data_IF_281500713898
#
_entry.id   IF_281500713898
#
_cell.length_a   1.000
_cell.length_b   1.000
_cell.length_c   1.000
_cell.angle_alpha   90.00
_cell.angle_beta   90.00
_cell.angle_gamma   90.00
#
_symmetry.space_group_name_H-M   'P 1'
#
loop_
_entity.id
_entity.type
_entity.pdbx_description
1 polymer ?
#
# COMPACT_ATOMS: atom_id res chain seq x y z
N UNK A 1 2.20 -21.63 10.33
CA UNK A 1 1.00 -21.36 10.79
C UNK A 1 -0.17 -21.79 9.60
N UNK A 2 -1.30 -22.61 10.36
CA UNK A 2 -2.11 -22.45 9.02
C UNK A 2 -3.11 -21.46 9.31
N UNK A 3 -3.57 -20.62 7.99
CA UNK A 3 -4.59 -19.63 8.32
C UNK A 3 -5.88 -19.60 7.52
N UNK A 4 -6.58 -19.48 8.24
CA UNK A 4 -8.03 -19.49 7.59
C UNK A 4 -8.55 -18.05 7.23
N UNK A 5 -9.26 -17.52 6.11
CA UNK A 5 -9.57 -16.67 5.44
C UNK A 5 -11.51 -16.64 5.39
N UNK A 6 -11.90 -15.78 6.47
CA UNK A 6 -13.47 -15.77 6.59
C UNK A 6 -13.93 -14.54 6.10
N UNK A 7 -14.82 -14.54 5.10
CA UNK A 7 -15.68 -14.01 4.48
C UNK A 7 -17.20 -14.01 4.80
N UNK A 8 -17.46 -12.85 5.83
CA UNK A 8 -19.27 -12.67 5.88
C UNK A 8 -19.62 -11.21 4.72
N UNK A 9 -20.25 -12.34 3.99
CA UNK A 9 -20.94 -11.33 2.87
C UNK A 9 -22.31 -11.62 2.91
N UNK A 10 -23.01 -12.07 3.81
CA UNK A 10 -24.60 -12.32 4.25
C UNK A 10 -25.43 -11.22 4.58
N UNK A 11 -24.96 -9.97 5.04
CA UNK A 11 -25.57 -8.52 4.44
C UNK A 11 -25.54 -8.11 3.46
N UNK A 12 -26.63 -7.30 3.16
CA UNK A 12 -26.60 -6.77 1.66
C UNK A 12 -25.95 -5.66 1.65
N UNK A 13 -26.04 -4.77 2.94
CA UNK A 13 -25.38 -3.57 2.96
C UNK A 13 -24.08 -3.86 3.69
N UNK A 14 -22.92 -4.89 4.10
CA UNK A 14 -21.79 -4.78 4.64
C UNK A 14 -21.18 -5.71 4.56
N UNK A 15 -19.70 -6.37 4.50
CA UNK A 15 -19.01 -7.32 3.85
C UNK A 15 -17.31 -7.11 4.79
N UNK A 16 -17.72 -8.04 5.58
CA UNK A 16 -16.56 -8.17 6.86
C UNK A 16 -15.32 -9.50 6.69
N UNK A 17 -14.48 -8.65 6.23
CA UNK A 17 -12.99 -10.01 6.32
C UNK A 17 -12.38 -9.93 7.51
N UNK A 18 -11.88 -11.40 7.83
CA UNK A 18 -11.36 -11.71 8.61
C UNK A 18 -9.89 -12.78 8.31
N UNK A 19 -9.29 -12.41 8.69
CA UNK A 19 -7.71 -13.38 8.49
C UNK A 19 -7.44 -14.11 9.88
N UNK A 20 -7.58 -14.97 10.40
CA UNK A 20 -7.42 -15.65 11.10
C UNK A 20 -6.51 -16.66 11.46
N UNK A 21 -5.20 -16.73 12.47
CA UNK A 21 -5.03 -17.58 12.46
C UNK A 21 -5.27 -18.53 13.52
N UNK A 22 -4.18 -19.78 14.14
CA UNK A 22 -5.15 -20.57 14.65
C UNK A 22 -5.50 -20.14 16.14
N UNK A 23 -4.90 -19.13 16.56
CA UNK A 23 -4.81 -18.42 17.82
C UNK A 23 -5.38 -17.22 18.37
N UNK A 24 -5.25 -16.34 17.15
CA UNK A 24 -5.43 -14.30 16.88
C UNK A 24 -5.76 -14.37 15.10
N UNK A 25 -6.62 -13.28 15.64
CA UNK A 25 -6.80 -12.55 14.44
C UNK A 25 -5.91 -12.01 14.11
N UNK A 26 -5.21 -11.85 12.57
CA UNK A 26 -4.16 -10.78 12.03
C UNK A 26 -4.64 -10.01 11.41
N UNK A 27 -5.69 -10.06 10.63
CA UNK A 27 -6.07 -9.17 9.75
C UNK A 27 -7.92 -8.93 9.76
N UNK A 28 -8.49 -7.84 9.89
CA UNK A 28 -9.67 -7.50 10.19
C UNK A 28 -9.81 -6.66 8.82
N UNK A 29 -11.01 -6.64 8.23
CA UNK A 29 -11.44 -5.20 7.20
C UNK A 29 -13.12 -5.56 7.12
N UNK A 30 -13.30 -4.08 6.99
CA UNK A 30 -14.97 -3.88 7.29
C UNK A 30 -14.99 -2.78 6.08
N UNK A 31 -15.96 -3.46 4.86
CA UNK A 31 -16.91 -2.27 4.21
C UNK A 31 -18.27 -2.43 3.92
N UNK A 32 -19.06 -0.67 3.99
CA UNK A 32 -20.24 -0.50 3.86
C UNK A 32 -21.11 -0.02 2.71
N UNK A 33 -21.67 -0.48 1.92
CA UNK A 33 -22.27 0.30 0.95
C UNK A 33 -22.86 1.62 1.06
N UNK A 34 -23.15 2.17 2.23
CA UNK A 34 -23.42 3.56 2.30
C UNK A 34 -22.12 4.42 2.39
N UNK A 35 -20.98 3.50 2.73
CA UNK A 35 -19.58 4.77 2.90
C UNK A 35 -18.65 3.96 1.91
N UNK A 36 -18.78 4.44 0.54
CA UNK A 36 -17.90 3.90 -0.63
C UNK A 36 -16.36 4.48 -0.20
N UNK A 37 -15.44 3.43 -0.22
CA UNK A 37 -14.15 3.63 -0.44
C UNK A 37 -13.43 4.00 -1.21
N UNK A 38 -13.37 5.46 -1.76
CA UNK A 38 -12.35 5.97 -2.50
C UNK A 38 -11.39 5.81 -3.25
N UNK A 39 -10.90 5.18 -2.12
CA UNK A 39 -9.29 4.97 -2.51
C UNK A 39 -9.22 3.83 -3.37
N UNK A 40 -8.01 4.42 -4.03
CA UNK A 40 -7.02 3.89 -5.40
C UNK A 40 -7.83 3.86 -6.69
N UNK A 41 -9.37 4.60 -6.04
CA UNK A 41 -10.33 4.60 -7.42
C UNK A 41 -9.72 5.60 -8.58
N UNK A 42 -9.46 5.27 -9.50
CA UNK A 42 -9.40 6.63 -10.76
C UNK A 42 -10.43 7.27 -11.65
N UNK A 43 -10.21 8.59 -11.40
CA UNK A 43 -11.45 9.67 -12.11
C UNK A 43 -10.83 10.29 -13.15
N UNK A 44 -11.51 10.49 -14.25
CA UNK A 44 -11.26 11.75 -14.98
C UNK A 44 -11.94 13.17 -14.22
N UNK A 45 -11.08 13.61 -13.83
CA UNK A 45 -10.90 15.16 -13.21
C UNK A 45 -10.92 16.18 -13.67
N UNK A 46 -11.64 17.62 -14.06
CA UNK A 46 -11.12 18.97 -14.07
C UNK A 46 -11.17 19.74 -13.30
N UNK A 47 -10.20 20.58 -12.87
CA UNK A 47 -9.04 21.17 -12.63
C UNK A 47 -10.49 22.30 -12.30
N UNK A 48 -10.55 22.28 -10.79
CA UNK A 48 -11.45 23.75 -10.43
C UNK A 48 -10.62 25.20 -10.02
N UNK A 49 -10.12 25.11 -9.55
CA UNK A 49 -8.92 26.18 -8.86
C UNK A 49 -7.27 25.33 -8.78
N UNK A 50 -6.32 26.61 -8.63
CA UNK A 50 -4.93 26.37 -8.23
C UNK A 50 -4.90 27.32 -7.44
N UNK A 51 -4.25 27.02 -6.34
CA UNK A 51 -3.66 27.28 -4.98
C UNK A 51 -2.29 27.66 -4.59
N UNK A 52 -1.49 28.86 -5.59
CA UNK A 52 -0.35 28.99 -5.57
C UNK A 52 0.55 29.30 -3.79
N UNK A 53 -0.25 29.38 -2.86
CA UNK A 53 0.27 29.46 -1.61
C UNK A 53 0.33 27.69 -0.91
N UNK A 54 -0.63 27.09 -1.53
CA UNK A 54 -0.44 26.08 -1.28
C UNK A 54 0.97 24.88 -1.86
N UNK A 55 1.15 25.16 -3.31
CA UNK A 55 1.50 24.55 -4.19
C UNK A 55 0.42 23.24 -4.86
N UNK A 56 -0.52 23.72 -4.81
CA UNK A 56 -1.48 22.25 -5.22
C UNK A 56 -2.72 22.86 -5.92
N UNK A 57 -3.41 21.76 -6.47
CA UNK A 57 -4.87 22.07 -7.35
C UNK A 57 -6.32 21.36 -6.63
N UNK A 58 -7.02 22.27 -6.52
CA UNK A 58 -8.45 21.76 -6.63
C UNK A 58 -9.11 20.94 -7.70
N UNK A 59 -9.37 19.61 -7.67
CA UNK A 59 -10.19 19.16 -8.81
C UNK A 59 -11.62 18.66 -8.48
N UNK A 60 -12.30 18.85 -9.29
CA UNK A 60 -13.70 18.26 -9.23
C UNK A 60 -13.69 17.14 -9.88
N UNK A 61 -14.14 15.57 -9.20
CA UNK A 61 -13.87 14.69 -9.98
C UNK A 61 -15.09 13.96 -9.80
N UNK A 62 -16.29 14.61 -9.66
CA UNK A 62 -17.63 14.13 -9.37
C UNK A 62 -18.30 14.10 -7.95
N UNK A 63 -17.69 14.01 -7.14
CA UNK A 63 -18.24 14.22 -5.30
C UNK A 63 -18.20 15.85 -5.34
N UNK A 64 -18.69 15.54 -4.18
CA UNK A 64 -19.33 16.83 -3.41
C UNK A 64 -17.95 18.20 -2.80
N UNK A 65 -17.16 17.22 -2.82
CA UNK A 65 -15.80 17.78 -2.28
C UNK A 65 -14.81 17.63 -3.25
N UNK A 66 -14.39 18.87 -3.57
CA UNK A 66 -13.29 18.87 -4.50
C UNK A 66 -11.93 18.67 -4.05
N UNK A 67 -10.94 17.05 -4.51
CA UNK A 67 -9.73 17.01 -4.23
C UNK A 67 -9.09 17.36 -4.12
N UNK A 68 -7.87 17.60 -3.26
CA UNK A 68 -6.18 18.18 -2.78
C UNK A 68 -5.66 17.46 -3.62
N UNK A 69 -4.57 18.13 -5.01
CA UNK A 69 -3.88 17.62 -5.78
C UNK A 69 -2.56 18.31 -5.91
N UNK A 70 -1.39 17.91 -4.93
CA UNK A 70 -0.39 18.45 -4.52
C UNK A 70 0.27 18.67 -6.27
N UNK A 71 1.26 19.89 -6.29
CA UNK A 71 2.53 19.49 -7.32
C UNK A 71 3.35 18.52 -7.23
N UNK A 72 3.72 18.37 -6.68
CA UNK A 72 4.39 16.97 -6.70
C UNK A 72 4.05 15.51 -6.66
N UNK A 73 2.40 15.62 -6.89
CA UNK A 73 1.70 14.62 -7.54
C UNK A 73 1.24 14.64 -8.68
N UNK A 74 1.38 15.79 -9.04
CA UNK A 74 1.08 15.97 -11.25
C UNK A 74 2.09 15.42 -11.73
N UNK A 75 2.18 14.44 -13.16
CA UNK A 75 3.10 14.45 -14.03
C UNK A 75 3.03 15.82 -14.47
N UNK A 76 4.58 15.11 -15.43
CA UNK A 76 5.25 16.35 -16.21
C UNK A 76 4.41 16.08 -17.46
N UNK A 77 3.91 14.94 -17.81
CA UNK A 77 3.23 15.24 -19.30
C UNK A 77 1.86 16.13 -19.37
N UNK A 78 1.36 16.44 -17.91
CA UNK A 78 0.10 17.54 -17.96
C UNK A 78 0.46 18.80 -18.14
N UNK A 79 2.01 19.51 -17.54
CA UNK A 79 2.78 20.36 -17.95
C UNK A 79 2.37 21.33 -19.34
N UNK A 80 1.37 22.37 -19.41
CA UNK A 80 1.21 22.90 -20.54
C UNK A 80 2.48 24.28 -20.80
N UNK A 81 3.87 24.09 -21.11
CA UNK A 81 4.90 24.59 -21.38
C UNK A 81 5.34 24.50 -22.28
N UNK A 82 6.44 24.91 -23.29
CA UNK A 82 6.81 24.93 -24.44
C UNK A 82 7.03 23.60 -24.50
N UNK A 83 7.31 23.38 -26.24
CA UNK A 83 7.59 21.89 -26.57
C UNK A 83 8.72 21.52 -26.41
N UNK A 84 9.98 22.61 -26.62
CA UNK A 84 11.55 22.35 -26.08
C UNK A 84 11.84 22.05 -24.86
N UNK A 85 11.11 22.90 -23.71
CA UNK A 85 11.32 22.78 -22.00
C UNK A 85 10.67 21.38 -21.78
N UNK A 86 9.56 20.98 -22.95
CA UNK A 86 8.97 19.13 -22.45
C UNK A 86 9.92 18.80 -22.92
N UNK A 87 10.41 18.74 -23.76
CA UNK A 87 11.59 17.60 -24.32
C UNK A 87 12.53 17.38 -23.40
N UNK A 88 13.17 18.68 -22.98
CA UNK A 88 14.63 18.72 -21.79
C UNK A 88 13.93 17.82 -20.63
N UNK A 89 13.08 18.46 -20.63
CA UNK A 89 12.37 17.63 -19.40
C UNK A 89 11.94 16.10 -19.38
N UNK A 90 11.67 15.71 -20.59
CA UNK A 90 11.70 13.90 -20.74
C UNK A 90 12.87 13.47 -20.56
N UNK A 91 14.12 14.20 -21.14
CA UNK A 91 15.19 13.54 -21.70
C UNK A 91 15.95 13.48 -20.01
N UNK A 92 15.75 14.48 -18.98
CA UNK A 92 16.45 14.71 -17.81
C UNK A 92 15.46 13.30 -17.35
N UNK A 93 14.11 13.47 -17.18
CA UNK A 93 13.48 12.21 -16.52
C UNK A 93 14.25 10.73 -16.87
N UNK A 94 14.47 10.67 -18.16
CA UNK A 94 14.76 9.41 -18.45
C UNK A 94 16.39 9.25 -18.16
N UNK A 95 17.61 10.33 -18.01
CA UNK A 95 18.46 10.31 -17.80
C UNK A 95 18.50 9.91 -16.02
N UNK A 96 17.55 10.47 -15.42
CA UNK A 96 17.38 9.91 -13.77
C UNK A 96 16.85 8.52 -13.53
N UNK A 97 15.83 8.45 -14.66
CA UNK A 97 15.57 7.15 -14.62
C UNK A 97 16.69 5.86 -15.01
N UNK A 98 17.69 5.96 -15.78
CA UNK A 98 18.77 4.89 -15.74
C UNK A 98 20.14 5.23 -14.41
N UNK A 99 20.23 6.51 -13.79
CA UNK A 99 21.28 6.82 -12.68
C UNK A 99 20.18 5.41 -11.76
N UNK A 100 18.72 6.02 -11.92
CA UNK A 100 18.47 5.57 -10.45
C UNK A 100 18.31 3.79 -10.27
N UNK A 101 18.39 2.94 -11.64
CA UNK A 101 18.79 1.99 -12.19
C UNK A 101 20.05 1.37 -11.78
N UNK A 102 20.78 2.06 -12.01
CA UNK A 102 22.57 2.08 -11.62
C UNK A 102 22.60 1.64 -10.39
N UNK A 103 21.98 2.67 -9.40
CA UNK A 103 22.53 2.91 -8.19
C UNK A 103 21.57 1.68 -7.36
N UNK A 104 20.26 1.31 -7.63
CA UNK A 104 19.14 0.49 -7.31
C UNK A 104 20.33 -1.34 -7.35
N UNK A 105 21.15 -1.35 -8.52
CA UNK A 105 22.10 -2.71 -8.95
C UNK A 105 23.23 -2.23 -7.47
N UNK A 106 23.87 -1.06 -7.27
CA UNK A 106 24.95 -1.08 -6.83
C UNK A 106 24.47 -1.46 -5.38
N UNK A 107 23.71 -0.66 -4.43
CA UNK A 107 23.10 -0.87 -3.15
C UNK A 107 23.00 -2.11 -2.71
N UNK A 108 22.42 -2.99 -3.71
CA UNK A 108 22.19 -4.37 -3.80
C UNK A 108 23.45 -5.25 -3.39
N UNK A 109 24.56 -4.96 -4.31
CA UNK A 109 26.30 -5.38 -4.42
C UNK A 109 27.12 -5.02 -2.98
N UNK A 110 26.43 -4.09 -2.45
CA UNK A 110 27.45 -3.52 -1.50
C UNK A 110 27.02 -4.20 0.27
N UNK A 111 25.79 -4.70 0.00
CA UNK A 111 25.38 -5.39 1.94
C UNK A 111 25.66 -6.68 1.73
N UNK A 112 27.15 -7.18 1.86
CA UNK A 112 27.77 -7.81 2.81
C UNK A 112 27.39 -7.94 3.88
N UNK A 113 26.80 -9.22 4.48
CA UNK A 113 25.97 -9.29 6.19
C UNK A 113 27.57 -9.09 7.04
N UNK A 114 27.63 -7.98 7.40
CA UNK A 114 28.80 -7.68 8.58
C UNK A 114 28.67 -8.94 9.63
N UNK A 115 29.40 -10.05 9.91
CA UNK A 115 29.53 -10.94 10.63
C UNK A 115 30.00 -10.19 12.23
N UNK A 116 29.00 -10.78 13.00
CA UNK A 116 29.17 -10.52 14.11
C UNK A 116 30.97 -11.23 14.81
N UNK A 117 31.98 -10.32 15.32
CA UNK A 117 32.71 -10.58 16.00
C UNK A 117 34.13 -10.18 16.23
N UNK A 118 34.21 -9.58 17.70
CA UNK A 118 35.09 -9.15 18.38
C UNK A 118 35.19 -7.41 18.67
N UNK A 119 34.67 -7.17 19.93
CA UNK A 119 35.59 -6.31 20.96
C UNK A 119 36.84 -5.78 20.88
N UNK A 120 36.59 -4.61 21.27
CA UNK A 120 37.56 -3.85 22.04
C UNK A 120 37.66 -2.25 21.76
N UNK A 121 37.40 -1.58 23.18
CA UNK A 121 37.46 -0.97 23.85
C UNK A 121 38.07 0.71 23.26
N UNK A 122 37.98 1.71 23.80
CA UNK A 122 38.50 3.10 23.71
C UNK A 122 38.80 4.15 22.94
N UNK A 123 37.79 5.34 22.41
CA UNK A 123 38.08 6.31 23.07
C UNK A 123 37.41 7.65 23.15
N UNK A 124 37.27 8.51 24.08
CA UNK A 124 36.45 9.80 23.97
C UNK A 124 36.43 10.56 22.94
N UNK A 125 35.39 11.66 22.34
CA UNK A 125 35.50 12.71 21.65
C UNK A 125 34.02 12.69 21.73
N UNK A 126 33.79 13.95 22.51
CA UNK A 126 32.39 14.89 22.54
C UNK A 126 31.99 15.17 20.91
N UNK A 127 30.65 14.52 20.41
CA UNK A 127 29.95 15.63 19.52
C UNK A 127 28.74 15.90 19.82
N UNK A 128 27.96 17.00 19.99
CA UNK A 128 26.59 17.46 20.02
C UNK A 128 25.58 16.21 19.62
N UNK A 129 24.81 15.90 20.50
CA UNK A 129 23.77 15.43 19.45
C UNK A 129 22.62 16.31 19.16
N UNK A 130 22.55 16.47 17.88
CA UNK A 130 21.08 17.04 17.48
C UNK A 130 20.14 15.79 17.17
N UNK A 131 18.78 15.80 18.20
CA UNK A 131 17.70 15.08 17.97
C UNK A 131 17.14 15.47 16.76
N UNK A 132 17.05 14.15 15.87
CA UNK A 132 16.29 14.43 14.41
C UNK A 132 15.57 13.14 14.31
N UNK A 133 14.17 13.10 14.48
CA UNK A 133 13.28 12.14 14.45
C UNK A 133 13.33 11.54 13.17
N UNK A 134 13.55 10.03 13.28
CA UNK A 134 13.53 9.07 12.21
C UNK A 134 12.25 8.36 12.05
N UNK A 135 11.17 9.46 11.75
CA UNK A 135 10.18 8.62 11.55
C UNK A 135 9.67 9.54 9.90
N UNK A 136 10.86 9.62 8.99
CA UNK A 136 10.43 9.90 8.05
C UNK A 136 9.54 8.54 7.37
N UNK A 137 8.39 9.23 6.75
CA UNK A 137 7.30 8.02 5.35
C UNK A 137 8.56 7.71 4.07
N UNK A 138 8.59 6.58 4.21
CA UNK A 138 8.96 5.94 2.85
C UNK A 138 9.01 7.10 1.47
N UNK A 139 7.74 7.78 1.17
CA UNK A 139 7.57 7.93 0.20
C UNK A 139 8.06 9.72 0.46
N UNK A 140 8.05 10.23 1.60
CA UNK A 140 9.06 11.38 2.18
C UNK A 140 10.68 11.53 1.71
N UNK A 141 11.49 10.41 1.92
CA UNK A 141 13.09 10.20 1.66
C UNK A 141 12.80 10.12 0.17
N UNK A 142 12.11 9.10 -0.55
CA UNK A 142 11.95 9.25 -2.13
C UNK A 142 11.68 10.76 -2.99
N UNK A 143 11.28 11.68 -2.67
CA UNK A 143 11.10 12.69 -2.69
C UNK A 143 12.11 13.80 -2.41
N UNK A 144 12.44 13.20 -1.05
CA UNK A 144 13.28 14.22 -0.93
C UNK A 144 14.86 13.90 -1.55
N UNK A 145 15.12 12.80 -2.05
CA UNK A 145 15.99 12.16 -2.72
C UNK A 145 15.78 12.76 -4.05
N UNK A 146 14.76 12.42 -4.70
CA UNK A 146 14.37 13.37 -6.56
C UNK A 146 14.69 14.83 -6.49
N UNK A 147 14.05 15.47 -5.43
CA UNK A 147 14.18 16.55 -5.50
C UNK A 147 15.99 17.24 -5.14
N UNK A 148 16.85 16.41 -4.55
CA UNK A 148 17.62 17.02 -4.30
C UNK A 148 18.90 16.24 -5.78
N UNK A 149 18.08 15.21 -6.71
CA UNK A 149 18.65 15.53 -7.87
C UNK A 149 18.08 16.33 -8.84
N UNK A 150 16.82 16.44 -9.17
CA UNK A 150 15.95 17.92 -9.56
C UNK A 150 16.91 19.13 -8.96
N UNK A 151 17.94 19.17 -8.05
CA UNK A 151 18.59 20.13 -7.79
C UNK A 151 20.36 20.38 -8.71
N UNK A 152 20.60 19.03 -8.51
CA UNK A 152 21.69 18.89 -9.03
C UNK A 152 22.11 18.88 -10.78
N UNK A 153 20.95 18.99 -11.52
CA UNK A 153 21.07 18.47 -12.62
C UNK A 153 20.02 19.86 -13.55
N UNK A 154 19.91 20.89 -12.75
CA UNK A 154 19.91 22.21 -12.75
C UNK A 154 18.28 22.25 -13.23
N UNK A 155 17.53 21.77 -13.13
CA UNK A 155 16.13 21.34 -13.72
C UNK A 155 15.20 22.39 -13.60
N UNK A 156 14.94 23.21 -14.19
CA UNK A 156 14.17 24.72 -14.03
C UNK A 156 12.73 24.23 -12.87
N UNK A 157 12.60 25.39 -11.91
CA UNK A 157 11.32 24.96 -10.95
C UNK A 157 10.24 25.76 -11.18
N UNK A 158 9.21 24.86 -12.04
CA UNK A 158 8.08 26.05 -12.58
C UNK A 158 7.68 25.74 -10.99
N UNK A 159 6.59 26.57 -11.14
CA UNK A 159 5.31 26.66 -10.20
C UNK A 159 4.18 26.21 -10.41
N UNK A 160 3.46 25.93 -9.67
CA UNK A 160 2.00 24.87 -10.24
C UNK A 160 1.02 26.11 -11.24
N UNK A 161 0.97 27.37 -10.73
CA UNK A 161 0.06 28.15 -11.70
C UNK A 161 0.93 28.39 -12.83
N UNK A 162 2.33 28.19 -13.42
CA UNK A 162 3.05 28.22 -14.38
C UNK A 162 2.54 27.21 -15.33
N UNK A 163 2.31 26.22 -14.76
CA UNK A 163 2.42 24.68 -15.53
C UNK A 163 0.84 23.92 -15.78
N UNK A 164 0.00 24.41 -14.90
CA UNK A 164 -1.29 24.02 -14.91
C UNK A 164 -2.09 25.13 -15.13
N UNK A 165 -3.40 24.41 -15.85
CA UNK A 165 -4.38 25.46 -16.17
C UNK A 165 -6.05 24.94 -15.39
N UNK A 166 -7.03 26.16 -14.70
CA UNK A 166 -8.37 25.92 -14.47
C UNK A 166 -9.13 25.18 -15.87
N UNK A 167 -9.99 24.44 -15.40
CA UNK A 167 -10.34 23.36 -16.78
C UNK A 167 -10.02 22.39 -17.00
N UNK A 168 -8.19 22.55 -17.16
CA UNK A 168 -7.53 21.61 -17.62
C UNK A 168 -8.03 19.95 -16.75
N UNK A 169 -8.64 19.06 -17.58
CA UNK A 169 -8.56 17.58 -17.41
C UNK A 169 -7.80 16.89 -17.14
N UNK A 170 -7.59 16.23 -16.32
CA UNK A 170 -6.42 15.33 -15.47
C UNK A 170 -7.15 13.63 -14.99
N UNK A 171 -6.44 12.96 -15.50
CA UNK A 171 -6.57 11.59 -15.20
C UNK A 171 -5.90 11.25 -13.89
N UNK A 172 -6.63 11.17 -12.96
CA UNK A 172 -6.72 11.33 -10.98
C UNK A 172 -6.71 9.76 -10.05
N UNK A 173 -5.94 9.71 -9.61
CA UNK A 173 -6.12 8.43 -8.76
C UNK A 173 -6.19 8.75 -6.75
N UNK A 174 -7.19 8.27 -6.43
CA UNK A 174 -7.34 8.86 -5.01
C UNK A 174 -6.50 7.72 -4.06
N UNK A 175 -5.75 9.09 -3.67
CA UNK A 175 -4.47 8.33 -2.47
C UNK A 175 -5.60 8.27 -0.99
N UNK A 176 -6.25 8.95 -0.33
CA UNK A 176 -6.78 9.37 0.72
C UNK A 176 -7.69 9.71 0.85
N UNK A 177 -8.98 9.18 1.51
CA UNK A 177 -10.32 9.43 1.20
C UNK A 177 -10.71 10.56 1.83
N UNK A 178 -11.77 11.16 1.79
CA UNK A 178 -12.86 12.29 2.44
C UNK A 178 -11.99 11.80 4.23
N UNK A 179 -11.96 13.16 4.60
CA UNK A 179 -11.62 13.28 6.48
C UNK A 179 -12.16 14.44 6.52
N UNK A 180 -12.99 14.44 7.98
CA UNK A 180 -13.54 15.75 8.14
C UNK A 180 -14.45 16.44 7.00
N UNK A 181 -14.08 17.57 6.93
CA UNK A 181 -13.89 18.79 6.04
C UNK A 181 -12.70 19.10 4.94
N UNK A 182 -11.71 17.90 4.86
CA UNK A 182 -10.36 17.80 4.37
C UNK A 182 -11.48 16.79 2.86
N UNK A 183 -11.42 17.56 1.72
CA UNK A 183 -11.48 16.85 0.41
C UNK A 183 -9.94 15.54 0.43
N UNK A 184 -10.79 14.15 -0.36
CA UNK A 184 -9.15 13.19 -0.77
C UNK A 184 -8.60 13.96 -1.45
N UNK A 185 -7.25 12.72 -1.33
CA UNK A 185 -5.93 13.68 -1.78
C UNK A 185 -5.69 12.85 -2.70
N UNK A 186 -5.51 13.19 -3.99
CA UNK A 186 -5.47 13.13 -5.39
C UNK A 186 -3.98 12.98 -5.97
N UNK A 187 -3.40 12.17 -6.81
CA UNK A 187 -2.58 11.68 -7.50
C UNK A 187 -2.98 11.74 -8.94
N UNK A 188 -1.69 12.34 -10.19
CA UNK A 188 -1.68 11.57 -11.81
C UNK A 188 -0.79 10.66 -11.51
N UNK A 189 -0.28 9.91 -10.71
CA UNK A 189 0.43 8.62 -10.83
C UNK A 189 -0.37 7.63 -9.95
N UNK A 190 -0.64 7.25 -11.54
CA UNK A 190 -1.21 5.48 -11.33
C UNK A 190 -0.99 4.90 -11.22
N UNK A 191 -1.49 3.69 -9.86
CA UNK A 191 -0.65 2.72 -9.81
C UNK A 191 -1.89 1.69 -9.47
N UNK A 192 -1.25 0.81 -10.15
CA UNK A 192 -2.85 -0.44 -10.17
C UNK A 192 -1.96 -1.66 -9.35
N UNK A 193 -2.54 -2.39 -8.70
CA UNK A 193 -2.26 -3.58 -7.60
C UNK A 193 -2.71 -4.76 -8.27
N UNK A 194 -1.85 -5.80 -8.67
CA UNK A 194 -1.77 -6.47 -9.19
C UNK A 194 -1.49 -7.60 -7.42
N UNK A 195 -1.63 -8.92 -8.14
CA UNK A 195 -1.73 -10.13 -6.97
C UNK A 195 -0.14 -10.27 -6.37
N UNK A 196 0.98 -10.31 -7.46
CA UNK A 196 2.62 -10.33 -7.09
C UNK A 196 3.04 -8.99 -7.44
N UNK A 197 2.62 -7.93 -8.02
CA UNK A 197 2.88 -6.84 -8.97
C UNK A 197 2.46 -5.88 -8.32
N UNK A 198 2.63 -4.13 -8.33
CA UNK A 198 2.32 -3.32 -8.66
C UNK A 198 2.47 -2.48 -10.18
N UNK A 199 1.81 -2.30 -10.77
CA UNK A 199 2.13 -1.72 -11.82
C UNK A 199 2.15 0.16 -11.85
N UNK A 200 2.68 0.61 -12.15
CA UNK A 200 3.26 2.20 -12.15
C UNK A 200 3.07 2.51 -13.83
N UNK A 201 2.04 2.69 -14.74
CA UNK A 201 2.28 2.70 -15.50
C UNK A 201 2.59 4.26 -16.30
N UNK A 202 2.31 5.16 -15.76
CA UNK A 202 3.20 6.46 -16.10
C UNK A 202 4.00 7.35 -14.72
N UNK A 203 4.83 6.23 -14.17
CA UNK A 203 6.41 6.58 -13.79
C UNK A 203 7.58 6.50 -14.37
N UNK A 204 8.01 7.96 -14.38
CA UNK A 204 9.78 7.93 -14.73
C UNK A 204 10.43 7.18 -13.96
N UNK A 205 9.72 6.87 -12.22
CA UNK A 205 10.74 6.07 -11.27
C UNK A 205 11.51 4.61 -11.29
N UNK A 206 10.69 4.35 -12.61
CA UNK A 206 11.35 2.56 -12.59
C UNK A 206 10.69 2.10 -12.26
N UNK A 207 10.65 0.59 -12.00
CA UNK A 207 11.00 -0.43 -11.15
C UNK A 207 11.67 -0.85 -10.20
N UNK A 208 10.92 -2.11 -9.22
CA UNK A 208 11.71 -2.46 -8.34
C UNK A 208 11.21 -3.97 -7.12
N UNK A 209 11.94 -3.73 -6.70
CA UNK A 209 11.28 -5.18 -5.85
C UNK A 209 10.98 -4.20 -4.20
N UNK A 210 9.72 -4.84 -3.47
CA UNK A 210 9.51 -4.36 -2.38
C UNK A 210 10.81 -4.42 -1.37
N UNK A 211 10.65 -3.59 -0.49
CA UNK A 211 11.36 -3.09 0.78
C UNK A 211 11.03 -4.24 1.77
N UNK A 212 10.20 -4.74 1.97
CA UNK A 212 10.01 -6.28 2.43
C UNK A 212 10.40 -7.18 2.60
N UNK A 213 11.01 -7.31 1.33
CA UNK A 213 11.71 -8.80 1.01
C UNK A 213 13.42 -8.32 1.17
N UNK A 214 14.19 -8.88 2.52
CA UNK A 214 15.04 -7.97 2.99
C UNK A 214 16.42 -9.31 2.27
N UNK A 215 15.59 -10.82 2.17
CA UNK A 215 16.94 -11.44 1.46
C UNK A 215 17.52 -11.06 0.47
N UNK A 216 18.54 -10.74 0.35
CA UNK A 216 19.74 -10.76 -0.83
C UNK A 216 19.61 -11.79 -2.10
N UNK A 217 19.47 -12.23 -1.97
CA UNK A 217 19.79 -13.62 -2.78
C UNK A 217 18.31 -13.88 -3.47
N UNK A 218 17.24 -13.82 -2.33
CA UNK A 218 15.37 -13.77 -2.96
C UNK A 218 15.69 -12.20 -4.15
N UNK A 219 15.94 -11.44 -3.80
CA UNK A 219 15.81 -10.24 -4.51
C UNK A 219 16.47 -10.09 -5.64
N UNK A 220 18.24 -10.75 -5.66
CA UNK A 220 18.55 -11.22 -7.16
C UNK A 220 18.05 -12.28 -7.90
N UNK A 221 17.19 -13.22 -7.70
CA UNK A 221 16.56 -14.42 -8.12
C UNK A 221 14.86 -13.16 -8.55
N UNK A 222 14.60 -12.39 -8.38
CA UNK A 222 13.17 -11.57 -8.92
C UNK A 222 13.95 -10.97 -9.71
N UNK A 223 14.85 -10.07 -9.50
CA UNK A 223 15.67 -9.11 -10.69
C UNK A 223 15.81 -9.89 -12.02
N UNK A 224 16.91 -11.05 -11.94
CA UNK A 224 17.13 -11.84 -12.95
C UNK A 224 15.75 -12.21 -13.63
N UNK A 225 14.48 -12.34 -12.91
CA UNK A 225 13.19 -12.84 -13.53
C UNK A 225 12.42 -11.34 -14.11
N UNK A 226 12.53 -10.67 -13.46
CA UNK A 226 12.19 -9.25 -14.21
C UNK A 226 12.50 -8.63 -15.25
N UNK A 227 14.32 -8.71 -15.85
CA UNK A 227 15.01 -8.77 -16.41
C UNK A 227 14.28 -9.69 -17.81
N UNK A 228 14.12 -10.59 -17.61
CA UNK A 228 13.45 -11.47 -18.28
C UNK A 228 12.25 -11.48 -19.42
N UNK A 229 11.20 -9.89 -18.30
CA UNK A 229 10.12 -10.23 -18.37
C UNK A 229 9.98 -8.61 -19.88
N UNK A 230 8.61 -8.77 -20.48
CA UNK A 230 8.88 -7.40 -21.07
C UNK A 230 8.21 -6.26 -20.71
N UNK A 231 8.46 -5.49 -20.25
CA UNK A 231 7.76 -4.17 -19.68
C UNK A 231 7.98 -3.26 -20.30
N UNK A 232 7.06 -2.41 -21.31
CA UNK A 232 6.96 -1.42 -21.95
C UNK A 232 8.05 -0.31 -21.13
N UNK A 233 8.93 0.22 -21.87
CA UNK A 233 10.18 1.36 -21.04
C UNK A 233 9.51 2.51 -20.19
N UNK A 234 7.84 2.89 -21.04
CA UNK A 234 7.01 3.79 -19.94
C UNK A 234 6.58 4.02 -18.56
N UNK A 235 6.56 2.26 -18.34
CA UNK A 235 6.05 1.49 -16.98
C UNK A 235 7.06 1.05 -16.34
N UNK A 236 6.52 1.05 -14.54
CA UNK A 236 7.67 0.78 -13.75
C UNK A 236 6.87 -0.53 -13.39
N UNK A 237 7.07 -1.16 -12.49
CA UNK A 237 6.48 -2.58 -12.06
C UNK A 237 7.37 -3.06 -10.81
N UNK A 238 6.47 -3.17 -9.63
CA UNK A 238 7.47 -3.56 -8.08
C UNK A 238 6.87 -4.64 -7.71
N UNK A 239 7.77 -5.70 -7.27
CA UNK A 239 7.13 -6.71 -7.06
C UNK A 239 6.90 -6.88 -5.41
N UNK A 240 5.48 -7.12 -4.58
CA UNK A 240 5.38 -7.12 -3.81
C UNK A 240 5.74 -8.71 -3.00
N UNK A 241 5.58 -8.50 -1.63
CA UNK A 241 5.91 -9.50 -0.75
C UNK A 241 5.43 -11.06 -1.51
N UNK A 242 4.14 -10.77 -1.85
CA UNK A 242 3.25 -12.38 -2.03
C UNK A 242 3.73 -12.72 -3.32
N UNK A 243 4.86 -11.70 -4.30
CA UNK A 243 5.46 -12.29 -5.41
C UNK A 243 6.81 -13.30 -4.76
N UNK A 244 7.19 -13.20 -3.71
CA UNK A 244 8.29 -13.85 -3.15
C UNK A 244 8.17 -15.34 -3.53
N UNK A 245 8.88 -16.63 -4.19
CA UNK A 245 8.97 -17.88 -4.27
C UNK A 245 7.65 -18.48 -5.73
N UNK A 246 7.35 -17.13 -6.30
CA UNK A 246 6.87 -17.21 -7.27
C UNK A 246 7.80 -17.35 -8.70
N UNK A 247 7.00 -18.16 -9.30
CA UNK A 247 7.56 -18.55 -11.03
C UNK A 247 8.06 -17.60 -12.22
N UNK A 248 8.20 -17.17 -12.87
CA UNK A 248 8.54 -16.17 -13.76
C UNK A 248 7.09 -15.79 -14.93
N UNK A 249 6.60 -17.36 -14.78
CA UNK A 249 5.33 -17.27 -15.68
C UNK A 249 4.17 -17.05 -14.63
N UNK A 250 4.21 -16.85 -13.50
CA UNK A 250 3.10 -16.41 -12.30
C UNK A 250 3.45 -14.57 -12.51
N UNK A 251 4.47 -14.34 -12.29
CA UNK A 251 5.01 -12.78 -12.27
C UNK A 251 4.27 -12.05 -13.82
N UNK A 252 4.49 -12.82 -15.12
CA UNK A 252 4.52 -12.51 -16.44
C UNK A 252 3.06 -12.20 -16.27
N UNK A 253 1.89 -13.23 -15.56
CA UNK A 253 0.83 -13.55 -15.99
C UNK A 253 0.17 -12.22 -15.28
N UNK A 254 0.80 -12.16 -14.06
CA UNK A 254 0.11 -10.87 -13.48
C UNK A 254 -0.12 -9.55 -14.29
N UNK A 255 1.53 -9.71 -14.37
CA UNK A 255 1.97 -8.07 -14.89
C UNK A 255 1.36 -7.55 -16.64
N UNK A 256 0.51 -8.86 -17.05
CA UNK A 256 0.16 -8.80 -18.89
C UNK A 256 -1.24 -8.30 -18.09
N UNK A 257 -1.74 -9.50 -16.99
CA UNK A 257 -3.66 -9.30 -16.97
C UNK A 257 -3.11 -7.37 -16.32
N UNK A 258 -2.61 -6.96 -15.32
CA UNK A 258 -2.66 -5.88 -15.47
C UNK A 258 -2.24 -4.60 -16.25
N UNK A 259 -1.52 -4.57 -16.85
CA UNK A 259 -1.56 -4.13 -18.22
C UNK A 259 -2.54 -4.05 -19.33
N UNK A 260 -3.79 -5.10 -19.17
CA UNK A 260 -4.87 -5.46 -20.06
C UNK A 260 -5.74 -4.44 -19.03
N UNK A 261 -5.78 -4.61 -17.53
CA UNK A 261 -6.67 -3.57 -16.79
C UNK A 261 -5.85 -1.74 -17.24
N UNK A 262 -4.63 -1.68 -17.42
CA UNK A 262 -4.30 -0.30 -17.55
C UNK A 262 -5.20 0.80 -18.85
N UNK A 263 -4.84 -0.75 -19.96
CA UNK A 263 -5.51 -0.43 -21.38
C UNK A 263 -6.56 -0.08 -21.28
N UNK A 264 -7.58 -1.39 -20.29
CA UNK A 264 -9.34 -0.90 -20.36
C UNK A 264 -9.26 0.33 -19.83
N UNK A 265 -8.44 1.61 -18.87
CA UNK A 265 -8.68 2.24 -18.16
C UNK A 265 -8.37 3.13 -19.17
N UNK A 266 -7.35 3.39 -20.05
CA UNK A 266 -7.31 4.20 -21.06
C UNK A 266 -8.29 4.59 -21.94
N UNK A 267 -8.66 3.82 -23.02
CA UNK A 267 -10.09 3.27 -23.74
C UNK A 267 -11.07 4.00 -23.11
N UNK A 268 -11.65 3.82 -21.84
CA UNK A 268 -12.52 4.45 -21.04
C UNK A 268 -12.70 5.88 -20.79
N UNK A 269 -11.14 5.84 -20.24
CA UNK A 269 -11.08 7.77 -20.33
C UNK A 269 -11.10 8.27 -21.97
N UNK A 270 -10.46 8.08 -22.73
CA UNK A 270 -10.71 8.68 -23.73
C UNK A 270 -12.34 9.01 -24.18
N UNK A 271 -13.00 7.89 -24.29
CA UNK A 271 -14.63 8.20 -24.33
C UNK A 271 -15.46 8.71 -23.21
N UNK A 272 -14.79 9.06 -21.87
CA UNK A 272 -15.71 9.47 -21.01
C UNK A 272 -15.50 11.38 -21.03
N UNK A 273 -16.66 11.74 -20.39
CA UNK A 273 -16.47 13.11 -20.05
C UNK A 273 -16.26 13.23 -18.71
N UNK A 274 -15.07 14.25 -18.51
CA UNK A 274 -14.91 14.70 -16.99
C UNK A 274 -15.69 15.60 -16.52
N UNK A 275 -16.47 15.50 -14.90
CA UNK A 275 -15.74 14.47 -14.24
C UNK A 275 -16.67 13.12 -13.93
N UNK A 276 -15.62 12.06 -13.74
CA UNK A 276 -16.58 10.80 -14.30
C UNK A 276 -15.53 9.59 -14.00
N UNK A 277 -16.20 8.85 -13.03
CA UNK A 277 -15.08 7.19 -13.02
C UNK A 277 -14.75 6.42 -13.75
N UNK A 278 -13.66 6.24 -13.59
CA UNK A 278 -12.87 4.87 -14.82
C UNK A 278 -12.99 4.47 -14.90
N UNK A 279 -12.38 4.00 -13.70
CA UNK A 279 -12.14 2.48 -12.57
C UNK A 279 -12.10 2.58 -11.22
N UNK A 280 -12.34 1.40 -10.83
CA UNK A 280 -13.39 1.33 -9.78
C UNK A 280 -12.25 -0.03 -8.79
N UNK A 281 -12.05 0.41 -7.99
CA UNK A 281 -10.82 -0.69 -7.35
C UNK A 281 -11.78 -1.56 -6.69
N UNK A 282 -11.84 -3.04 -7.10
CA UNK A 282 -13.04 -4.26 -6.68
C UNK A 282 -13.25 -3.90 -5.15
N UNK A 283 -14.46 -4.74 -5.06
CA UNK A 283 -14.81 -4.76 -3.36
C UNK A 283 -14.14 -5.42 -2.46
N UNK A 284 -14.53 -5.47 -1.62
CA UNK A 284 -13.72 -5.44 -0.34
C UNK A 284 -13.36 -7.45 -0.33
N UNK A 285 -14.09 -7.60 -1.17
CA UNK A 285 -13.37 -9.53 -1.21
C UNK A 285 -12.72 -9.95 -2.04
N UNK A 286 -12.84 -9.30 -3.38
CA UNK A 286 -11.73 -9.03 -4.50
C UNK A 286 -10.47 -9.00 -3.76
N UNK A 287 -10.39 -7.57 -2.91
CA UNK A 287 -9.31 -7.06 -2.41
C UNK A 287 -8.67 -8.12 -1.28
N UNK A 288 -9.87 -8.66 -0.61
CA UNK A 288 -9.15 -9.39 0.40
C UNK A 288 -8.63 -10.69 -0.49
N UNK A 289 -8.93 -10.96 -1.46
CA UNK A 289 -9.04 -12.60 -1.69
C UNK A 289 -7.53 -12.26 -2.94
N UNK A 290 -7.14 -11.01 -3.13
CA UNK A 290 -5.88 -10.66 -3.60
C UNK A 290 -4.61 -10.23 -2.59
N UNK A 291 -5.04 -9.86 -1.74
CA UNK A 291 -4.00 -9.57 -0.30
C UNK A 291 -3.80 -10.13 0.75
N UNK A 292 -4.83 -11.00 1.70
CA UNK A 292 -4.95 -11.86 2.30
C UNK A 292 -4.77 -13.60 2.01
N UNK A 293 -4.92 -13.55 1.28
CA UNK A 293 -4.75 -15.03 0.49
C UNK A 293 -3.41 -15.38 0.19
N UNK A 294 -2.93 -15.94 0.97
CA UNK A 294 -1.40 -15.96 1.20
C UNK A 294 -1.21 -18.20 0.77
N UNK A 295 -0.06 -18.27 0.38
CA UNK A 295 0.15 -19.77 0.23
C UNK A 295 0.05 -20.62 1.52
N UNK A 296 -0.24 -20.03 2.99
CA UNK A 296 0.03 -20.70 4.61
C UNK A 296 -1.75 -20.41 4.25
N UNK A 297 -2.70 -20.13 3.68
CA UNK A 297 -3.92 -19.79 4.16
C UNK A 297 -4.83 -21.00 3.54
N UNK A 298 -5.10 -21.84 4.15
CA UNK A 298 -5.75 -23.41 4.17
C UNK A 298 -7.23 -23.14 3.30
N UNK A 299 -7.80 -22.64 4.27
CA UNK A 299 -9.67 -22.53 3.69
C UNK A 299 -9.71 -21.15 3.75
N UNK A 300 -10.87 -20.62 2.61
CA UNK A 300 -11.27 -19.52 2.47
C UNK A 300 -12.99 -19.87 2.58
N UNK A 301 -13.50 -19.35 3.56
CA UNK A 301 -14.99 -19.83 4.08
C UNK A 301 -16.04 -18.31 4.08
N UNK A 302 -16.79 -18.20 3.22
CA UNK A 302 -17.64 -17.73 2.83
C UNK A 302 -18.98 -17.58 3.29
N UNK A 303 -19.60 -17.01 4.02
CA UNK A 303 -21.08 -16.72 4.24
C UNK A 303 -21.97 -15.88 3.05
N UNK A 304 -23.02 -16.16 2.34
CA UNK A 304 -23.74 -15.43 1.95
C UNK A 304 -23.13 -15.97 0.19
N UNK A 305 -24.51 -15.66 -0.57
CA UNK A 305 -24.63 -16.27 -2.04
C UNK A 305 -23.62 -15.71 -3.14
N UNK A 306 -23.98 -14.41 -2.95
CA UNK A 306 -23.49 -13.78 -3.70
C UNK A 306 -22.20 -13.17 -3.96
N UNK A 307 -21.77 -13.07 -2.36
CA UNK A 307 -20.45 -13.21 -1.68
C UNK A 307 -19.58 -14.24 -2.38
N UNK A 308 -20.05 -15.83 -2.07
CA UNK A 308 -19.52 -17.08 -2.59
C UNK A 308 -19.38 -16.96 -4.21
N UNK A 309 -20.44 -16.57 -5.18
CA UNK A 309 -20.24 -16.36 -6.48
C UNK A 309 -18.98 -15.51 -6.94
N UNK A 310 -18.95 -14.64 -6.62
CA UNK A 310 -18.27 -13.53 -6.73
C UNK A 310 -16.55 -13.72 -6.38
N UNK A 311 -17.08 -14.16 -5.49
CA UNK A 311 -15.19 -14.87 -4.72
C UNK A 311 -15.06 -16.13 -5.92
N UNK A 312 -15.83 -16.50 -5.92
CA UNK A 312 -15.11 -18.01 -7.10
C UNK A 312 -15.25 -17.49 -8.32
N UNK A 313 -15.80 -16.58 -9.27
CA UNK A 313 -15.05 -16.29 -10.43
C UNK A 313 -13.85 -15.40 -10.36
N UNK A 314 -13.41 -14.94 -8.71
CA UNK A 314 -12.72 -13.82 -9.30
C UNK A 314 -11.11 -14.50 -8.89
N UNK A 315 -11.19 -15.67 -8.37
CA UNK A 315 -10.55 -16.92 -7.26
C UNK A 315 -10.33 -17.58 -9.57
N UNK A 316 -11.34 -18.03 -9.86
CA UNK A 316 -11.30 -18.91 -10.94
C UNK A 316 -10.30 -18.22 -12.40
N UNK A 317 -10.35 -16.88 -12.33
CA UNK A 317 -10.00 -16.40 -13.34
C UNK A 317 -8.47 -15.37 -12.80
N UNK A 318 -8.89 -15.46 -11.53
CA UNK A 318 -6.65 -14.93 -11.27
C UNK A 318 -5.68 -16.20 -11.00
N UNK A 319 -6.39 -16.81 -10.15
CA UNK A 319 -5.67 -17.84 -9.63
C UNK A 319 -6.64 -19.49 -8.95
N UNK A 320 -7.08 -19.65 -10.19
CA UNK A 320 -7.30 -21.23 -10.01
C UNK A 320 -6.86 -21.91 -9.44
N UNK A 321 -5.18 -22.14 -8.85
CA UNK A 321 -4.98 -23.05 -7.89
C UNK A 321 -5.89 -23.18 -6.70
N UNK A 322 -5.70 -21.96 -6.23
CA UNK A 322 -6.65 -21.64 -5.23
C UNK A 322 -8.10 -22.01 -4.63
N UNK A 323 -8.81 -22.37 -6.56
CA UNK A 323 -10.53 -22.52 -6.31
C UNK A 323 -10.41 -24.05 -5.42
N UNK A 324 -9.88 -24.89 -4.98
CA UNK A 324 -10.39 -25.94 -3.61
C UNK A 324 -10.19 -25.62 -2.34
N UNK A 325 -9.59 -24.25 -2.35
CA UNK A 325 -9.85 -23.87 -0.91
C UNK A 325 -11.22 -22.67 -0.54
N UNK A 326 -11.56 -22.80 -1.49
CA UNK A 326 -12.89 -21.48 -1.65
C UNK A 326 -14.25 -22.63 -0.97
N UNK A 327 -14.97 -22.56 0.32
CA UNK A 327 -16.08 -23.34 0.75
C UNK A 327 -16.93 -21.79 0.87
N UNK A 328 -17.97 -22.93 0.87
CA UNK A 328 -19.10 -21.81 0.90
C UNK A 328 -19.74 -22.40 2.30
N UNK A 329 -20.00 -21.42 3.12
CA UNK A 329 -20.52 -21.83 4.82
C UNK A 329 -21.89 -22.11 4.49
N UNK A 330 -22.58 -23.43 5.23
CA UNK A 330 -23.82 -23.53 5.23
C UNK A 330 -24.59 -23.64 6.68
N UNK A 331 -24.04 -23.49 7.73
CA UNK A 331 -23.87 -22.74 8.98
C UNK A 331 -25.34 -22.48 9.17
N UNK A 332 -26.29 -22.37 10.07
CA UNK A 332 -27.41 -22.24 10.87
C UNK A 332 -27.30 -20.79 11.46
N UNK A 333 -26.01 -20.74 12.27
CA UNK A 333 -25.72 -19.62 13.21
C UNK A 333 -24.50 -19.00 12.14
N UNK A 334 -24.43 -17.58 12.41
CA UNK A 334 -23.95 -16.20 11.61
C UNK A 334 -22.48 -16.95 11.68
N UNK A 335 -21.12 -17.15 10.66
CA UNK A 335 -20.08 -17.45 10.28
C UNK A 335 -19.15 -17.02 11.53
N UNK A 336 -19.27 -16.26 11.58
CA UNK A 336 -18.41 -15.11 13.04
C UNK A 336 -18.64 -15.40 13.92
N UNK A 337 -20.10 -15.66 15.04
CA UNK A 337 -20.47 -16.41 15.77
C UNK A 337 -19.92 -17.76 15.87
N UNK A 338 -20.45 -18.81 15.07
CA UNK A 338 -20.10 -19.57 14.95
C UNK A 338 -18.58 -19.90 15.06
N UNK A 339 -17.77 -19.60 14.42
CA UNK A 339 -16.10 -19.47 14.43
C UNK A 339 -15.62 -18.82 15.50
N UNK A 340 -16.00 -18.44 16.48
CA UNK A 340 -16.03 -17.54 17.70
C UNK A 340 -14.90 -16.25 17.34
N UNK A 341 -14.92 -15.67 15.89
CA UNK A 341 -14.74 -14.47 16.11
C UNK A 341 -15.06 -13.20 16.36
N UNK A 342 -16.46 -13.23 16.59
CA UNK A 342 -17.33 -12.05 16.96
C UNK A 342 -16.59 -11.62 18.59
N UNK A 343 -16.34 -12.55 19.39
CA UNK A 343 -15.73 -12.61 20.72
C UNK A 343 -14.41 -12.17 20.68
N UNK A 344 -14.09 -12.45 19.91
CA UNK A 344 -12.27 -12.13 19.32
C UNK A 344 -12.14 -10.62 19.17
N UNK A 345 -13.39 -10.06 18.07
CA UNK A 345 -13.59 -8.64 18.17
C UNK A 345 -13.67 -8.21 18.54
N UNK A 346 -14.53 -8.33 19.83
CA UNK A 346 -15.24 -7.31 20.83
C UNK A 346 -14.24 -7.27 21.73
N UNK A 347 -13.19 -8.25 22.01
CA UNK A 347 -11.69 -7.81 22.98
C UNK A 347 -11.31 -6.82 22.41
N UNK A 348 -11.34 -6.33 21.06
CA UNK A 348 -10.04 -5.24 20.41
C UNK A 348 -11.29 -3.69 21.67
N UNK A 349 -12.27 -3.85 21.74
CA UNK A 349 -12.79 -2.82 22.46
C UNK A 349 -12.14 -2.82 24.13
N UNK A 350 -12.08 -3.37 24.64
CA UNK A 350 -11.75 -3.91 25.65
C UNK A 350 -10.66 -2.68 26.19
N UNK A 351 -10.53 -1.94 27.56
CA UNK A 351 -9.37 -1.09 27.78
C UNK A 351 -8.34 -1.57 28.30
N UNK A 352 -8.43 -3.57 28.67
CA UNK A 352 -7.30 -4.39 29.45
C UNK A 352 -6.88 -4.90 28.60
N UNK A 353 -5.92 -5.48 28.19
CA UNK A 353 -5.45 -6.89 27.19
C UNK A 353 -4.71 -7.55 28.24
N UNK A 354 -4.89 -8.69 28.59
CA UNK A 354 -4.13 -9.81 29.16
C UNK A 354 -3.33 -10.20 28.43
N UNK A 355 -2.14 -10.40 28.87
CA UNK A 355 -0.69 -10.59 28.13
C UNK A 355 -0.56 -12.67 28.87
N UNK A 356 -0.09 -13.19 27.66
CA UNK A 356 0.08 -14.98 27.69
C UNK A 356 0.85 -15.45 29.38
N UNK A 357 1.79 -14.45 29.79
CA UNK A 357 2.57 -14.60 30.88
C UNK A 357 2.00 -13.98 32.16
N UNK A 358 0.27 -13.69 32.17
CA UNK A 358 -0.01 -13.37 33.05
C UNK A 358 -0.51 -11.96 33.34
N UNK A 359 0.59 -11.05 32.76
CA UNK A 359 0.36 -9.21 32.75
C UNK A 359 -0.34 -8.81 32.05
N UNK A 360 -0.84 -7.45 31.75
CA UNK A 360 -1.73 -6.79 31.26
C UNK A 360 -1.77 -5.63 30.90
N UNK A 361 -1.88 -4.93 30.06
CA UNK A 361 -1.80 -3.22 29.58
C UNK A 361 -3.16 -2.50 29.68
N UNK A 362 -3.27 -1.42 30.45
CA UNK A 362 -4.58 -0.68 30.22
C UNK A 362 -4.52 0.52 29.51
N UNK A 363 -5.40 0.18 28.16
CA UNK A 363 -5.14 1.17 27.19
C UNK A 363 -6.19 1.89 27.08
N UNK A 364 -5.81 3.57 27.72
CA UNK A 364 -7.26 4.70 27.89
C UNK A 364 -6.68 6.01 26.97
N UNK A 365 -7.46 6.19 25.98
CA UNK A 365 -7.63 7.34 25.38
C UNK A 365 -8.07 8.45 26.04
N UNK A 366 -7.59 9.83 25.47
CA UNK A 366 -7.37 10.93 26.19
C UNK A 366 -7.14 11.93 25.15
N UNK A 367 -7.82 13.22 25.35
CA UNK A 367 -8.09 13.82 24.11
C UNK A 367 -7.49 13.83 23.54
N UNK A 368 -6.25 14.43 23.93
CA UNK A 368 -4.84 14.28 23.12
C UNK A 368 -3.90 13.53 22.82
N UNK A 369 -3.52 12.11 23.52
CA UNK A 369 -2.87 11.04 23.55
C UNK A 369 -3.48 9.80 23.78
N UNK A 370 -3.00 8.54 23.35
CA UNK A 370 -3.37 7.48 24.06
C UNK A 370 -2.39 6.90 25.24
N UNK A 371 -2.68 7.05 26.24
CA UNK A 371 -2.11 6.76 27.92
C UNK A 371 -2.02 5.17 27.86
N UNK A 372 -0.96 4.35 27.65
CA UNK A 372 -1.07 2.90 28.07
C UNK A 372 -0.14 2.70 29.28
N UNK A 373 -0.24 1.85 30.01
CA UNK A 373 0.06 1.28 31.45
C UNK A 373 0.42 -0.06 31.20
N UNK A 374 1.89 -0.65 31.63
CA UNK A 374 2.24 -1.93 31.37
C UNK A 374 2.30 -2.38 32.92
N UNK A 375 1.24 -3.52 33.33
CA UNK A 375 1.35 -4.02 34.38
C UNK A 375 2.03 -5.32 34.08
N UNK A 376 2.64 -6.12 34.95
CA UNK A 376 3.54 -7.39 34.97
C UNK A 376 2.51 -8.48 36.01
N UNK A 377 1.73 -8.00 36.77
CA UNK A 377 0.52 -9.09 37.19
C UNK A 377 0.94 -9.91 37.73
N UNK A 378 0.50 -11.29 37.45
CA UNK A 378 0.58 -12.55 37.73
C UNK A 378 2.18 -13.11 37.48
N UNK A 379 2.94 -12.08 36.47
CA UNK A 379 4.46 -13.10 35.85
C UNK A 379 5.41 -12.62 36.53
N UNK A 380 5.24 -12.36 38.17
CA UNK A 380 6.18 -12.63 39.02
C UNK A 380 6.95 -14.32 39.31
N UNK A 381 8.18 -14.42 38.11
CA UNK A 381 8.50 -15.66 38.20
C UNK A 381 9.85 -15.43 38.32
N UNK A 382 10.47 -14.60 38.13
CA UNK A 382 11.65 -13.50 37.82
C UNK A 382 12.22 -13.53 39.20
N UNK A 383 13.90 -13.56 39.66
CA UNK A 383 14.23 -13.34 40.99
C UNK A 383 14.61 -11.36 40.88
N UNK A 384 14.36 -11.04 39.36
CA UNK A 384 14.80 -9.62 39.53
C UNK A 384 13.65 -8.91 38.75
N UNK A 385 13.36 -7.62 39.44
CA UNK A 385 12.57 -6.61 39.06
C UNK A 385 12.79 -6.02 37.65
N UNK A 386 13.63 -6.17 37.55
CA UNK A 386 14.24 -5.36 35.88
C UNK A 386 14.08 -6.57 34.68
N UNK A 387 14.11 -7.40 35.37
CA UNK A 387 14.45 -8.64 34.71
C UNK A 387 12.51 -8.91 34.35
N UNK A 388 12.15 -8.94 34.96
CA UNK A 388 10.18 -9.33 35.04
C UNK A 388 9.78 -8.15 33.84
N UNK A 389 10.14 -6.75 34.58
CA UNK A 389 9.82 -5.48 33.59
C UNK A 389 10.28 -6.02 32.14
N UNK A 390 11.86 -6.23 31.60
CA UNK A 390 12.19 -6.58 30.67
C UNK A 390 10.92 -7.68 29.91
N UNK A 391 10.75 -8.32 30.49
CA UNK A 391 10.35 -9.88 29.71
C UNK A 391 9.15 -8.96 29.50
N UNK A 392 8.14 -8.74 30.29
CA UNK A 392 6.75 -7.90 30.05
C UNK A 392 6.78 -6.94 28.85
N UNK A 393 7.88 -6.37 29.09
CA UNK A 393 7.66 -5.48 27.90
C UNK A 393 8.04 -5.75 26.68
N UNK A 394 9.01 -6.96 26.40
CA UNK A 394 9.45 -7.84 25.51
C UNK A 394 8.11 -8.53 24.67
N UNK A 395 6.75 -8.75 25.45
CA UNK A 395 6.01 -9.55 24.86
C UNK A 395 4.59 -8.69 24.36
#
# INVERSE_FOLDING_TARGET
>A
MEKNLYIDASHPDETRVVLKSTDYIEEYEYENINKLNLKNNIYLGKISRIEPSLQAAFVNYGKQRHGFLAFNDVQSDYYQIPHDDKEKLKKEEEHLRQELKEKSNTIDESQKPLNQDEDSSKNNGNVQASDKDKNENPIAERNSHFNSLKKKYGIRRYRIQEVLKPDQIVLIQVLKDERGQKGAALTTFISLAGKYSVLMPNTSKGGGISRKIVNTDDRKKIRSMLQQIEIPKSMGVIVRTAGLNKTKNDLDKDIVNTIGVWESIKDKAMISIAPSLVYEEGDLIKRSLRDMNDNDTKNIIIDGNEGYQKAKNYIKLLMPESLKKVKKYKGKIPLFHDTGIEKELNKIFDSVVKLTSGGYLVINPTEALVSIDINSGQSIKEVNIEKTALKTNLE
#
